data_IF_022683597187
#
_entry.id   IF_022683597187
#
_cell.length_a   1.000
_cell.length_b   1.000
_cell.length_c   1.000
_cell.angle_alpha   90.00
_cell.angle_beta   90.00
_cell.angle_gamma   90.00
#
_symmetry.space_group_name_H-M   'P 1'
#
loop_
_entity.id
_entity.type
_entity.pdbx_description
1 polymer ?
#
# COMPACT_ATOMS: atom_id res chain seq x y z
N UNK A 1 3.32 11.90 8.76
CA UNK A 1 3.58 10.45 8.28
C UNK A 1 5.05 10.31 8.51
N UNK A 2 5.66 10.22 6.97
CA UNK A 2 7.40 10.32 6.74
C UNK A 2 8.25 11.79 7.69
N UNK A 3 7.38 12.77 7.38
CA UNK A 3 7.74 13.89 8.43
C UNK A 3 7.47 13.78 9.99
N UNK A 4 6.72 12.72 10.48
CA UNK A 4 6.59 12.66 11.46
C UNK A 4 6.94 11.52 12.75
N UNK A 5 8.02 10.92 11.86
CA UNK A 5 9.15 10.21 12.22
C UNK A 5 8.32 8.44 11.91
N UNK A 6 7.44 8.30 11.78
CA UNK A 6 6.87 6.74 10.91
C UNK A 6 7.54 6.37 9.90
N UNK A 7 8.08 5.18 10.18
CA UNK A 7 9.14 4.11 9.34
C UNK A 7 7.55 3.59 8.41
N UNK A 8 7.61 3.82 7.04
CA UNK A 8 6.99 3.65 5.69
C UNK A 8 6.52 2.07 5.81
N UNK A 9 7.16 1.21 6.56
CA UNK A 9 7.04 -0.18 6.73
C UNK A 9 6.01 -0.53 7.86
N UNK A 10 5.91 0.64 8.84
CA UNK A 10 4.53 0.57 9.40
C UNK A 10 3.46 0.65 8.98
N UNK A 11 3.64 2.02 7.78
CA UNK A 11 2.40 2.14 7.27
C UNK A 11 2.19 0.56 6.29
N UNK A 12 2.52 0.39 5.86
CA UNK A 12 2.39 -0.71 5.01
C UNK A 12 1.62 -1.95 5.66
N UNK A 13 2.35 -2.43 6.78
CA UNK A 13 1.65 -3.50 7.89
C UNK A 13 0.15 -3.00 7.82
N UNK A 14 0.17 -1.66 8.76
CA UNK A 14 -1.36 -1.50 8.75
C UNK A 14 -2.07 -1.43 7.91
N UNK A 15 -1.78 -1.02 6.67
CA UNK A 15 -2.67 -0.75 5.82
C UNK A 15 -3.03 -2.31 5.00
N UNK A 16 -2.07 -2.73 5.19
CA UNK A 16 -2.26 -4.53 4.55
C UNK A 16 -3.23 -5.37 5.63
N UNK A 17 -3.28 -4.50 6.79
CA UNK A 17 -4.07 -6.07 7.51
C UNK A 17 -5.49 -4.87 7.20
N UNK A 18 -5.69 -3.81 7.13
CA UNK A 18 -7.42 -3.03 6.76
C UNK A 18 -7.67 -3.77 5.34
N UNK A 19 -6.85 -3.61 4.52
CA UNK A 19 -6.88 -4.49 2.94
C UNK A 19 -7.79 -5.63 2.93
N UNK A 20 -6.98 -6.34 3.55
CA UNK A 20 -7.35 -7.90 3.73
C UNK A 20 -8.71 -8.04 4.50
N UNK A 21 -8.84 -7.47 5.83
CA UNK A 21 -10.17 -7.24 6.65
C UNK A 21 -11.72 -6.93 5.92
N UNK A 22 -11.59 -5.95 4.81
CA UNK A 22 -12.47 -4.85 4.33
C UNK A 22 -13.44 -5.90 3.24
N UNK A 23 -14.24 -5.24 3.73
CA UNK A 23 -15.74 -6.08 2.86
C UNK A 23 -15.55 -5.38 2.18
N UNK A 24 -15.81 -3.53 2.20
CA UNK A 24 -15.86 -3.04 0.82
C UNK A 24 -15.18 -3.22 -0.23
N UNK A 25 -14.11 -4.47 -0.30
CA UNK A 25 -13.28 -4.35 -1.38
C UNK A 25 -13.46 -5.58 -2.41
N UNK A 26 -13.53 -5.97 -3.60
CA UNK A 26 -13.18 -7.09 -3.69
C UNK A 26 -12.13 -7.67 -4.07
N UNK A 27 -12.10 -8.88 -4.14
CA UNK A 27 -10.93 -9.88 -4.04
C UNK A 27 -9.77 -9.67 -5.35
N UNK A 28 -10.42 -8.90 -6.43
CA UNK A 28 -9.20 -8.75 -7.43
C UNK A 28 -8.52 -7.48 -7.63
N UNK A 29 -9.95 -6.43 -6.09
CA UNK A 29 -9.00 -4.99 -6.24
C UNK A 29 -8.16 -5.62 -4.55
N UNK A 30 -8.05 -6.23 -3.98
CA UNK A 30 -7.81 -6.75 -2.58
C UNK A 30 -6.20 -7.35 -3.31
N UNK A 31 -6.07 -8.38 -4.09
CA UNK A 31 -5.26 -8.83 -5.28
C UNK A 31 -3.83 -7.76 -5.72
N UNK A 32 -4.71 -6.86 -6.41
CA UNK A 32 -3.69 -5.83 -7.18
C UNK A 32 -3.16 -4.83 -6.02
N UNK A 33 -3.92 -4.76 -4.93
CA UNK A 33 -3.50 -3.72 -4.05
C UNK A 33 -2.25 -4.67 -3.00
N UNK A 34 -2.40 -5.54 -2.68
CA UNK A 34 -1.70 -6.49 -2.12
C UNK A 34 -0.41 -6.86 -2.79
N UNK A 35 -0.45 -7.32 -4.32
CA UNK A 35 0.88 -7.53 -5.36
C UNK A 35 1.66 -6.08 -5.09
N UNK A 36 1.15 -4.90 -5.05
CA UNK A 36 1.45 -3.27 -4.57
C UNK A 36 2.42 -3.21 -3.69
N UNK A 37 1.42 -3.62 -1.89
CA UNK A 37 2.14 -3.98 -1.39
C UNK A 37 3.44 -4.30 -1.21
N UNK A 38 3.59 -5.58 -1.22
CA UNK A 38 4.51 -6.72 -1.77
C UNK A 38 5.59 -6.21 -2.04
N UNK A 39 5.40 -5.75 -3.13
CA UNK A 39 6.53 -4.85 -4.01
C UNK A 39 7.26 -3.99 -3.97
N UNK A 40 6.15 -2.79 -2.81
CA UNK A 40 6.63 -1.63 -2.02
C UNK A 40 7.35 -1.91 -1.01
N UNK A 41 7.15 -3.12 -0.33
CA UNK A 41 8.13 -3.91 1.33
C UNK A 41 9.43 -3.93 0.99
N UNK A 42 9.37 -4.91 -0.25
CA UNK A 42 10.56 -5.89 -0.61
C UNK A 42 11.83 -4.36 -0.63
N UNK A 43 11.11 -3.49 -2.05
CA UNK A 43 11.75 -2.23 -2.07
C UNK A 43 12.24 -1.41 -0.58
N UNK A 44 11.77 -1.53 0.25
CA UNK A 44 11.94 -0.51 1.39
C UNK A 44 12.81 -1.65 2.34
N UNK A 45 13.13 -2.79 2.08
CA UNK A 45 14.25 -3.80 2.78
C UNK A 45 15.09 -3.71 1.52
N UNK A 46 15.01 -3.55 0.79
CA UNK A 46 16.24 -2.96 -0.64
C UNK A 46 16.51 -1.74 -0.29
N UNK A 47 16.08 -0.81 0.67
CA UNK A 47 16.42 0.66 0.74
C UNK A 47 16.30 1.92 -0.30
N UNK A 48 15.09 1.08 -0.58
CA UNK A 48 14.29 2.28 -1.48
C UNK A 48 13.88 3.53 -0.78
N UNK A 49 13.62 4.41 -1.84
CA UNK A 49 13.19 6.31 -0.89
C UNK A 49 11.75 5.62 -0.12
N UNK A 50 11.55 6.04 0.88
CA UNK A 50 10.17 5.66 1.35
C UNK A 50 9.03 6.16 1.24
N UNK A 51 9.71 8.15 0.74
CA UNK A 51 8.01 8.82 -0.39
C UNK A 51 8.26 8.20 -1.40
N UNK A 52 8.85 7.67 -2.24
CA UNK A 52 8.49 7.60 -3.74
C UNK A 52 7.48 6.32 -3.26
N UNK A 53 8.37 5.23 -2.67
CA UNK A 53 7.21 3.83 -2.51
C UNK A 53 6.10 3.75 -1.55
N UNK A 54 5.58 4.90 -1.03
CA UNK A 54 4.59 5.28 -0.51
C UNK A 54 3.73 6.03 -1.65
N UNK A 55 4.15 6.77 -2.15
CA UNK A 55 3.07 7.76 -3.07
C UNK A 55 3.05 6.52 -4.32
N UNK A 56 4.16 5.63 -4.72
CA UNK A 56 3.55 4.68 -6.02
C UNK A 56 2.44 3.93 -5.64
N UNK A 57 2.60 3.37 -4.13
CA UNK A 57 1.63 2.33 -3.65
C UNK A 57 0.29 3.32 -3.14
N UNK A 58 0.32 4.50 -2.58
CA UNK A 58 -0.89 4.85 -2.88
C UNK A 58 -1.95 5.43 -4.13
N UNK A 59 -1.55 5.82 -5.23
CA UNK A 59 -1.48 5.72 -6.21
C UNK A 59 -2.43 4.53 -7.03
N UNK A 60 -2.16 3.16 -6.60
CA UNK A 60 -2.13 1.99 -7.05
C UNK A 60 -3.97 1.85 -6.55
N UNK A 61 -3.44 2.35 -4.81
CA UNK A 61 -4.58 2.31 -4.20
C UNK A 61 -5.53 3.69 -4.56
N UNK A 62 -5.67 4.19 -4.73
CA UNK A 62 -6.57 4.77 -5.11
C UNK A 62 -6.98 4.84 -6.84
N UNK A 63 -6.38 4.09 -7.58
CA UNK A 63 -7.12 3.76 -8.67
C UNK A 63 -7.98 2.40 -8.51
N UNK A 64 -7.33 1.97 -7.52
CA UNK A 64 -8.48 0.54 -7.35
C UNK A 64 -9.66 1.22 -6.76
N UNK A 65 -9.72 1.83 -5.94
CA UNK A 65 -11.09 2.29 -4.95
C UNK A 65 -11.53 3.27 -5.87
N UNK A 66 -10.83 4.09 -6.43
CA UNK A 66 -11.89 5.50 -7.26
C UNK A 66 -12.37 5.25 -8.76
N UNK A 67 -11.53 4.55 -9.33
CA UNK A 67 -12.28 3.82 -10.56
C UNK A 67 -13.31 2.59 -10.32
N UNK A 68 -13.99 2.85 -9.58
CA UNK A 68 -15.24 1.70 -9.99
C UNK A 68 -15.61 1.26 -11.40
N UNK A 69 -15.71 0.36 -11.85
CA UNK A 69 -16.07 -0.19 -13.09
C UNK A 69 -17.03 -1.08 -12.58
#
# INVERSE_FOLDING_TARGET
MINEGFAATQVINQLHDRIVISEELTDTQKSVICEKLSVSDKCLMDGADEYLQLMALFSIIMTQICHRK
#
